data_IF_634632162312
#
_entry.id   IF_634632162312
#
_cell.length_a   1.000
_cell.length_b   1.000
_cell.length_c   1.000
_cell.angle_alpha   90.00
_cell.angle_beta   90.00
_cell.angle_gamma   90.00
#
_symmetry.space_group_name_H-M   'P 1'
#
loop_
_entity.id
_entity.type
_entity.pdbx_description
1 polymer ?
#
# COMPACT_ATOMS: atom_id res chain seq x y z
N UNK A 1 44.20 -20.37 12.19
CA UNK A 1 42.72 -20.25 12.19
C UNK A 1 41.99 -18.68 11.80
N UNK A 2 41.14 -18.96 10.48
CA UNK A 2 40.44 -18.12 9.53
C UNK A 2 39.83 -17.01 10.95
N UNK A 3 39.80 -16.17 10.58
CA UNK A 3 39.12 -14.65 11.60
C UNK A 3 37.61 -14.94 11.07
N UNK A 4 36.44 -14.95 11.91
CA UNK A 4 35.39 -15.23 12.08
C UNK A 4 34.67 -14.02 11.74
N UNK A 5 35.53 -13.07 12.24
CA UNK A 5 34.68 -11.29 12.23
C UNK A 5 34.81 -10.68 10.95
N UNK A 6 34.99 -10.73 9.80
CA UNK A 6 34.82 -10.43 8.95
C UNK A 6 33.39 -11.01 8.30
N UNK A 7 33.21 -12.41 8.42
CA UNK A 7 32.02 -13.28 8.30
C UNK A 7 30.96 -12.56 8.31
N UNK A 8 31.04 -11.65 9.75
CA UNK A 8 29.55 -11.61 10.97
C UNK A 8 29.76 -10.17 10.52
N UNK A 9 30.72 -9.58 10.32
CA UNK A 9 30.37 -8.07 9.57
C UNK A 9 29.67 -8.13 8.36
N UNK A 10 29.77 -9.22 7.54
CA UNK A 10 29.47 -9.11 6.25
C UNK A 10 28.01 -9.24 6.16
N UNK A 11 27.56 -10.61 7.02
CA UNK A 11 26.45 -10.91 7.61
C UNK A 11 25.53 -9.96 8.05
N UNK A 12 26.28 -9.25 8.92
CA UNK A 12 24.89 -7.95 9.46
C UNK A 12 25.19 -6.84 8.39
N UNK A 13 25.77 -6.00 7.73
CA UNK A 13 26.15 -5.44 6.45
C UNK A 13 24.65 -6.11 5.31
N UNK A 14 24.82 -7.11 4.80
CA UNK A 14 23.66 -7.71 4.17
C UNK A 14 22.63 -7.77 4.64
N UNK A 15 22.35 -7.93 5.80
CA UNK A 15 20.88 -8.29 6.45
C UNK A 15 20.44 -6.87 6.19
N UNK A 16 21.12 -6.04 6.85
CA UNK A 16 20.60 -4.57 6.51
C UNK A 16 20.60 -3.95 5.94
N UNK A 17 21.19 -4.17 4.40
CA UNK A 17 21.31 -3.92 2.94
C UNK A 17 18.96 -4.65 3.00
N UNK A 18 19.21 -5.87 2.95
CA UNK A 18 17.80 -6.01 2.76
C UNK A 18 16.39 -5.54 3.35
N UNK A 19 17.22 -5.51 4.70
CA UNK A 19 15.89 -4.91 5.83
C UNK A 19 15.42 -3.26 4.63
N UNK A 20 16.65 -2.27 4.43
CA UNK A 20 16.13 -1.17 3.99
C UNK A 20 16.17 -1.45 1.94
N UNK A 21 16.24 -2.19 1.48
CA UNK A 21 15.04 -2.34 0.26
C UNK A 21 13.76 -3.18 0.27
N UNK A 22 13.15 -3.48 1.39
CA UNK A 22 12.40 -3.98 1.77
C UNK A 22 11.26 -2.61 2.07
N UNK A 23 11.41 -1.79 1.50
CA UNK A 23 10.55 -0.67 1.67
C UNK A 23 9.11 -1.40 0.75
N UNK A 24 7.87 -1.35 1.82
CA UNK A 24 6.39 -1.67 0.97
C UNK A 24 5.96 -0.85 -0.08
N UNK A 25 5.90 -1.36 -1.46
CA UNK A 25 6.20 -0.98 -2.65
C UNK A 25 4.92 0.44 -2.24
N UNK A 26 4.95 1.84 -1.84
CA UNK A 26 3.90 2.78 -1.39
C UNK A 26 3.23 2.58 -2.50
N UNK A 27 1.91 2.71 -2.15
CA UNK A 27 0.39 2.29 -2.72
C UNK A 27 0.98 3.61 -4.34
N UNK A 28 0.95 2.53 -5.75
CA UNK A 28 1.18 3.55 -6.89
C UNK A 28 0.65 5.04 -6.95
N UNK A 29 1.15 6.12 -6.83
CA UNK A 29 0.41 7.35 -6.66
C UNK A 29 -0.13 7.51 -8.60
N UNK A 30 -1.26 6.46 -8.77
CA UNK A 30 -1.45 6.61 -9.35
C UNK A 30 -2.63 7.64 -9.78
N UNK A 31 -2.54 9.02 -10.36
CA UNK A 31 -3.14 9.69 -10.74
C UNK A 31 -4.64 9.57 -10.42
N UNK A 32 -5.29 8.13 -10.69
CA UNK A 32 -6.89 7.49 -11.09
C UNK A 32 -6.90 7.47 -9.89
N UNK A 33 -8.45 8.92 -9.33
CA UNK A 33 -8.71 8.07 -7.82
C UNK A 33 -9.30 6.78 -8.13
N UNK A 34 -9.51 6.03 -6.95
CA UNK A 34 -9.88 4.26 -6.99
C UNK A 34 -11.68 4.60 -6.94
N UNK A 35 -12.02 3.81 -7.93
CA UNK A 35 -13.22 3.99 -8.72
C UNK A 35 -14.39 4.21 -7.33
N UNK A 36 -15.28 4.90 -7.11
CA UNK A 36 -16.37 5.38 -6.18
C UNK A 36 -17.04 4.16 -6.00
N UNK A 37 -17.08 3.68 -4.60
CA UNK A 37 -18.04 2.71 -3.98
C UNK A 37 -19.28 2.40 -4.29
N UNK A 38 -19.77 1.35 -5.33
CA UNK A 38 -20.75 1.45 -5.64
C UNK A 38 -22.51 1.15 -4.74
N UNK A 39 -23.01 1.80 -4.21
CA UNK A 39 -24.15 1.93 -3.25
C UNK A 39 -24.79 0.64 -2.99
N UNK A 40 -24.60 0.17 -1.44
CA UNK A 40 -25.07 -0.94 -1.19
C UNK A 40 -26.08 -1.56 -1.35
N UNK A 41 -26.96 -2.83 -1.81
CA UNK A 41 -28.19 -3.17 -2.64
C UNK A 41 -28.98 -3.12 -1.92
N UNK A 42 -29.12 -2.56 -0.35
CA UNK A 42 -30.16 -1.99 0.69
C UNK A 42 -30.09 -0.65 0.09
N UNK A 43 -29.43 0.12 0.19
CA UNK A 43 -29.37 1.46 0.17
C UNK A 43 -30.09 1.80 -1.64
N UNK A 44 -29.50 0.97 -2.22
CA UNK A 44 -30.33 1.49 -3.63
C UNK A 44 -31.71 0.82 -3.94
N UNK A 45 -31.99 -0.57 -2.99
CA UNK A 45 -33.60 -0.66 -2.42
C UNK A 45 -34.38 0.70 -2.02
N UNK A 46 -33.63 1.08 -1.16
CA UNK A 46 -34.25 2.69 -0.41
C UNK A 46 -34.21 3.48 -1.03
N UNK A 47 -33.21 4.09 -1.96
CA UNK A 47 -33.04 5.41 -3.23
C UNK A 47 -34.15 5.49 -4.11
N UNK A 48 -33.88 3.98 -5.19
CA UNK A 48 -34.48 3.56 -5.76
C UNK A 48 -33.82 4.10 -7.03
N UNK A 49 -33.17 6.02 -6.86
CA UNK A 49 -32.15 6.30 -7.60
C UNK A 49 -31.40 6.86 -6.72
N UNK A 50 -30.34 6.84 -6.75
CA UNK A 50 -29.28 6.92 -5.84
C UNK A 50 -28.89 8.37 -5.88
N UNK A 51 -28.53 9.20 -4.69
CA UNK A 51 -28.84 10.70 -4.68
C UNK A 51 -27.80 11.00 -5.62
N UNK A 52 -27.58 12.08 -6.12
CA UNK A 52 -25.91 12.61 -6.86
C UNK A 52 -24.54 12.35 -5.75
N UNK A 53 -23.63 11.92 -6.07
CA UNK A 53 -22.61 11.30 -5.16
C UNK A 53 -21.92 12.92 -5.56
N UNK A 54 -22.28 13.70 -4.00
CA UNK A 54 -20.96 14.97 -4.23
C UNK A 54 -20.10 15.11 -4.36
N UNK A 55 -19.58 15.74 -5.65
CA UNK A 55 -17.97 16.00 -5.94
C UNK A 55 -17.27 16.05 -4.83
N UNK A 56 -15.88 14.65 -4.60
CA UNK A 56 -15.45 14.91 -3.65
C UNK A 56 -14.22 15.78 -3.63
N UNK A 57 -14.66 16.65 -2.24
CA UNK A 57 -13.35 17.92 -2.38
C UNK A 57 -12.50 16.61 -1.69
N UNK A 58 -11.59 16.83 -2.60
CA UNK A 58 -10.05 16.65 -2.69
C UNK A 58 -8.92 17.78 -2.03
#
# INVERSE_FOLDING_TARGET
MPSLKPVICASLLALTLAACSTAPAAPALDPVPPPAPRPDAKTQLEYGNPPPLRPGRY
#
